data_IF_538906372620
#
_entry.id   IF_538906372620
#
_cell.length_a   1.000
_cell.length_b   1.000
_cell.length_c   1.000
_cell.angle_alpha   90.00
_cell.angle_beta   90.00
_cell.angle_gamma   90.00
#
_symmetry.space_group_name_H-M   'P 1'
#
loop_
_entity.id
_entity.type
_entity.pdbx_description
1 polymer ?
#
# COMPACT_ATOMS: atom_id res chain seq x y z
N UNK A 1 -0.08 -9.26 -20.55
CA UNK A 1 0.19 -10.67 -19.40
C UNK A 1 0.76 -10.24 -18.73
N UNK A 2 1.86 -10.16 -18.77
CA UNK A 2 3.50 -9.38 -17.87
C UNK A 2 3.16 -8.46 -16.65
N UNK A 3 2.39 -7.54 -17.08
CA UNK A 3 1.73 -6.65 -15.61
C UNK A 3 0.61 -7.49 -14.26
N UNK A 4 -0.09 -8.18 -15.15
CA UNK A 4 -0.97 -8.81 -14.45
C UNK A 4 -0.36 -9.72 -13.70
N UNK A 5 0.81 -10.20 -13.88
CA UNK A 5 1.93 -10.90 -12.97
C UNK A 5 2.84 -10.13 -12.16
N UNK A 6 2.55 -8.73 -11.46
CA UNK A 6 3.25 -8.10 -10.53
C UNK A 6 2.56 -8.22 -9.40
N UNK A 7 1.86 -9.22 -9.38
CA UNK A 7 1.41 -10.05 -8.45
C UNK A 7 0.68 -11.28 -8.20
N UNK A 8 2.13 -12.07 -7.78
CA UNK A 8 2.57 -13.51 -7.83
C UNK A 8 1.23 -14.01 -6.72
N UNK A 9 0.45 -15.60 -7.34
CA UNK A 9 -0.60 -16.27 -6.97
C UNK A 9 -0.15 -16.22 -5.02
N UNK A 10 -1.57 -15.73 -4.58
CA UNK A 10 -1.28 -15.82 -3.16
C UNK A 10 -1.01 -16.97 -2.44
N UNK A 11 -0.44 -17.51 -2.00
CA UNK A 11 -0.10 -18.85 -1.39
C UNK A 11 -0.43 -18.43 -0.27
N UNK A 12 -1.94 -18.66 0.05
CA UNK A 12 -2.01 -18.91 1.71
C UNK A 12 -1.50 -19.89 3.03
N UNK A 13 -0.37 -19.42 3.52
CA UNK A 13 0.40 -20.32 4.13
C UNK A 13 0.83 -19.13 5.21
N UNK A 14 0.37 -19.21 6.36
CA UNK A 14 1.62 -18.49 7.53
C UNK A 14 2.78 -19.51 7.23
N UNK A 15 3.81 -18.24 7.08
CA UNK A 15 5.00 -18.19 7.14
C UNK A 15 5.84 -18.59 5.68
N UNK A 16 6.01 -17.62 4.89
CA UNK A 16 6.40 -17.64 3.57
C UNK A 16 7.71 -18.05 3.37
N UNK A 17 8.16 -19.47 3.32
CA UNK A 17 9.41 -19.52 2.95
C UNK A 17 10.51 -18.68 2.58
N UNK A 18 11.80 -18.77 3.41
CA UNK A 18 12.61 -17.54 2.81
C UNK A 18 13.38 -17.91 1.86
N UNK A 19 13.41 -19.03 0.99
CA UNK A 19 13.71 -19.12 -0.61
C UNK A 19 12.42 -18.98 -1.42
N UNK A 20 11.30 -18.30 -0.89
CA UNK A 20 9.59 -17.90 -1.97
C UNK A 20 10.21 -16.89 -1.71
N UNK A 21 10.76 -15.75 -0.65
CA UNK A 21 10.84 -14.01 -0.72
C UNK A 21 12.18 -14.26 -2.03
N UNK A 22 13.34 -14.92 -2.18
CA UNK A 22 14.17 -14.87 -2.98
C UNK A 22 13.89 -15.62 -4.20
N UNK A 23 12.45 -16.02 -4.28
CA UNK A 23 12.36 -16.87 -5.86
C UNK A 23 11.47 -15.49 -6.10
N UNK A 24 10.63 -14.97 -5.03
CA UNK A 24 9.99 -13.42 -5.95
C UNK A 24 10.81 -12.27 -6.13
N UNK A 25 12.30 -12.07 -5.75
CA UNK A 25 12.97 -11.55 -6.22
C UNK A 25 13.51 -11.72 -7.63
N UNK A 26 13.61 -12.81 -7.29
CA UNK A 26 14.32 -13.13 -8.76
C UNK A 26 13.33 -13.38 -9.81
N UNK A 27 12.00 -13.92 -9.65
CA UNK A 27 10.87 -13.45 -10.90
C UNK A 27 10.67 -12.51 -10.83
N UNK A 28 10.62 -10.97 -9.92
CA UNK A 28 10.62 -9.85 -10.28
C UNK A 28 11.80 -9.23 -11.10
N UNK A 29 13.22 -9.64 -10.97
CA UNK A 29 14.22 -9.04 -11.54
C UNK A 29 14.11 -9.60 -12.78
N UNK A 30 13.68 -10.33 -13.22
CA UNK A 30 13.25 -10.69 -14.74
C UNK A 30 12.32 -10.43 -15.37
N UNK A 31 11.26 -9.95 -14.65
CA UNK A 31 10.27 -9.33 -14.90
C UNK A 31 10.39 -8.27 -15.72
N UNK A 32 11.45 -7.37 -14.83
CA UNK A 32 11.78 -6.10 -14.85
C UNK A 32 12.44 -5.81 -16.40
N UNK A 33 13.40 -6.62 -16.49
CA UNK A 33 14.35 -7.21 -17.21
C UNK A 33 13.46 -7.89 -18.51
N UNK A 34 12.67 -8.71 -18.80
CA UNK A 34 11.65 -8.91 -20.09
C UNK A 34 10.96 -7.35 -20.14
N UNK A 35 10.64 -7.02 -19.34
CA UNK A 35 9.75 -5.55 -19.75
C UNK A 35 11.14 -4.47 -20.79
N UNK A 36 12.03 -4.34 -19.86
CA UNK A 36 13.09 -2.95 -20.71
C UNK A 36 13.46 -3.90 -21.75
N UNK A 37 13.77 -5.17 -22.29
CA UNK A 37 13.98 -5.63 -23.43
C UNK A 37 12.91 -4.95 -24.58
N UNK A 38 11.97 -5.25 -24.09
CA UNK A 38 10.19 -4.69 -24.67
C UNK A 38 10.65 -3.61 -24.99
N UNK A 39 11.01 -2.30 -24.17
CA UNK A 39 10.92 -1.22 -24.15
C UNK A 39 11.84 -0.95 -25.26
N UNK A 40 12.88 -1.36 -25.45
CA UNK A 40 14.28 -1.08 -26.11
C UNK A 40 14.00 -1.30 -27.28
N UNK A 41 13.30 -2.78 -27.27
CA UNK A 41 13.14 -2.91 -29.00
C UNK A 41 11.78 -2.75 -29.71
N UNK A 42 10.55 -2.37 -28.51
CA UNK A 42 9.16 -1.52 -29.43
C UNK A 42 9.59 -0.52 -29.07
N UNK A 43 9.15 1.23 -29.58
CA UNK A 43 9.59 2.40 -29.00
C UNK A 43 8.08 3.06 -28.73
N UNK A 44 7.20 2.23 -29.31
CA UNK A 44 5.18 2.81 -28.90
C UNK A 44 5.55 1.29 -27.10
N UNK A 45 6.16 0.45 -26.42
CA UNK A 45 5.93 -0.25 -25.10
C UNK A 45 6.18 0.86 -24.43
N UNK A 46 6.59 1.84 -23.92
CA UNK A 46 6.47 2.56 -23.09
C UNK A 46 5.05 3.41 -22.40
N UNK A 47 4.27 3.77 -23.94
CA UNK A 47 3.43 4.26 -23.88
C UNK A 47 1.92 3.25 -24.12
N UNK A 48 2.23 1.61 -24.02
CA UNK A 48 1.02 0.77 -23.91
C UNK A 48 1.26 0.63 -22.65
N UNK A 49 2.43 0.24 -21.97
CA UNK A 49 3.08 -0.28 -20.43
C UNK A 49 2.30 0.83 -19.45
N UNK A 50 2.46 2.53 -19.98
CA UNK A 50 1.81 3.23 -19.58
C UNK A 50 0.01 2.89 -19.15
N UNK A 51 -0.53 3.10 -20.30
CA UNK A 51 -1.94 3.14 -20.16
C UNK A 51 -2.43 1.09 -19.46
N UNK A 52 -0.94 0.53 -19.64
CA UNK A 52 -1.86 -0.80 -18.92
C UNK A 52 -1.45 -0.82 -17.32
N UNK A 53 -0.36 0.31 -16.87
CA UNK A 53 -0.08 0.14 -15.75
C UNK A 53 -1.38 1.04 -14.65
N UNK A 54 -1.99 1.81 -15.61
CA UNK A 54 -2.90 2.91 -15.08
C UNK A 54 -4.55 2.06 -15.55
N UNK A 55 -4.53 0.96 -15.83
CA UNK A 55 -5.72 -0.21 -15.97
C UNK A 55 -5.41 -0.47 -14.75
N UNK A 56 -4.41 -1.61 -14.31
CA UNK A 56 -4.13 -2.65 -12.88
C UNK A 56 -3.35 -1.89 -12.24
N UNK A 57 -4.08 -0.43 -12.28
CA UNK A 57 -3.29 -0.09 -10.81
C UNK A 57 -4.40 -0.60 -9.32
N UNK A 58 -3.68 -0.99 -8.45
CA UNK A 58 -4.55 -1.32 -7.23
C UNK A 58 -5.64 -0.33 -6.28
N UNK A 59 -6.56 -0.99 -6.66
CA UNK A 59 -7.54 -0.06 -5.76
C UNK A 59 -7.68 -0.35 -4.25
N UNK A 60 -8.37 0.79 -3.28
CA UNK A 60 -8.90 0.81 -2.05
C UNK A 60 -9.11 -1.16 -1.32
N UNK A 61 -9.81 -1.73 -1.93
CA UNK A 61 -10.41 -3.25 -1.77
C UNK A 61 -9.24 -4.07 -2.16
N UNK A 62 -8.40 -3.88 -2.71
CA UNK A 62 -7.35 -4.65 -3.39
C UNK A 62 -6.70 -5.18 -1.97
N UNK A 63 -6.06 -6.50 -1.60
CA UNK A 63 -5.38 -7.36 -0.54
C UNK A 63 -3.96 -6.29 -0.55
N UNK A 64 -3.72 -6.26 0.64
CA UNK A 64 -2.56 -5.54 1.24
C UNK A 64 -1.38 -6.13 0.39
N UNK A 65 -1.42 -7.29 0.27
CA UNK A 65 -0.13 -8.15 -0.38
C UNK A 65 0.16 -7.90 -2.40
N UNK A 66 -0.88 -7.30 -2.66
CA UNK A 66 -1.24 -7.57 -4.04
C UNK A 66 -0.64 -5.93 -4.30
N UNK A 67 -1.23 -5.04 -3.30
CA UNK A 67 -0.63 -3.67 -3.71
C UNK A 67 0.39 -3.62 -3.29
N UNK A 68 1.12 -4.08 -2.24
CA UNK A 68 2.35 -4.05 -1.98
C UNK A 68 3.76 -4.29 -2.89
N UNK A 69 2.91 -5.88 -3.55
CA UNK A 69 4.29 -6.66 -4.51
C UNK A 69 3.91 -5.28 -6.28
N UNK A 70 2.58 -4.74 -6.61
CA UNK A 70 2.66 -3.83 -7.34
C UNK A 70 3.35 -2.67 -7.48
N UNK A 71 3.18 -1.98 -6.74
CA UNK A 71 4.04 -0.84 -6.30
C UNK A 71 5.68 -1.15 -6.14
N UNK A 72 6.16 -1.90 -5.57
CA UNK A 72 7.36 -2.83 -5.63
C UNK A 72 7.88 -3.00 -7.11
N UNK A 73 7.01 -3.74 -7.94
CA UNK A 73 7.54 -3.74 -9.63
C UNK A 73 7.39 -2.33 -10.20
N UNK A 74 6.07 -1.45 -9.86
CA UNK A 74 6.29 0.05 -10.37
C UNK A 74 7.80 0.50 -10.22
N UNK A 75 8.19 0.98 -8.93
CA UNK A 75 8.83 0.99 -8.35
C UNK A 75 10.75 0.98 -8.91
N UNK A 76 10.57 -0.68 -9.13
CA UNK A 76 11.59 -1.44 -9.73
C UNK A 76 11.91 -0.91 -11.26
N UNK A 77 10.77 -0.73 -11.96
CA UNK A 77 11.40 -0.11 -13.07
C UNK A 77 11.27 1.49 -13.41
N UNK A 78 11.28 2.31 -12.24
CA UNK A 78 12.44 3.60 -12.32
C UNK A 78 13.92 3.60 -12.35
N UNK A 79 14.21 2.49 -11.89
CA UNK A 79 15.37 2.30 -11.64
C UNK A 79 16.36 2.82 -12.97
N UNK A 80 15.86 2.68 -14.19
CA UNK A 80 16.60 2.42 -16.07
C UNK A 80 15.81 4.15 -16.78
N UNK A 81 16.21 3.71 -17.83
CA UNK A 81 15.83 4.97 -19.08
C UNK A 81 14.45 4.94 -19.49
N UNK A 82 13.80 3.63 -18.89
CA UNK A 82 12.01 3.49 -19.00
C UNK A 82 11.75 4.11 -17.90
N UNK A 83 12.72 4.32 -16.55
CA UNK A 83 12.00 5.52 -15.58
C UNK A 83 11.93 6.55 -15.93
N UNK A 84 13.21 7.47 -16.96
CA UNK A 84 12.98 8.24 -17.57
C UNK A 84 12.63 8.86 -17.86
N UNK A 85 11.16 8.16 -18.79
CA UNK A 85 10.22 7.96 -19.62
C UNK A 85 8.92 8.28 -19.27
N UNK A 86 8.52 6.96 -17.86
CA UNK A 86 7.29 6.87 -17.82
C UNK A 86 7.20 7.17 -15.67
N UNK A 87 8.86 7.05 -15.24
CA UNK A 87 9.03 7.59 -13.87
C UNK A 87 8.02 8.47 -12.93
N UNK A 88 8.39 9.64 -13.61
CA UNK A 88 7.21 10.76 -12.45
C UNK A 88 5.82 10.10 -13.34
N UNK A 89 5.35 9.56 -13.77
CA UNK A 89 4.39 9.09 -14.07
C UNK A 89 3.91 7.88 -12.98
N UNK A 90 4.83 7.25 -12.52
CA UNK A 90 4.52 5.85 -11.77
C UNK A 90 4.72 6.52 -10.67
N UNK A 91 5.44 7.22 -10.47
CA UNK A 91 5.89 8.06 -8.75
C UNK A 91 4.40 8.99 -8.15
N UNK A 92 3.67 9.54 -9.67
CA UNK A 92 2.44 10.07 -9.51
C UNK A 92 1.30 9.56 -8.69
N UNK A 93 1.30 8.19 -9.59
CA UNK A 93 0.40 7.42 -9.46
C UNK A 93 0.27 6.84 -8.10
N UNK A 94 1.82 6.50 -7.48
CA UNK A 94 1.68 6.06 -6.06
C UNK A 94 1.97 7.00 -5.04
N UNK A 95 2.17 8.31 -5.08
CA UNK A 95 1.10 8.93 -4.06
C UNK A 95 0.19 9.47 -4.26
N UNK A 96 -0.47 9.44 -5.37
CA UNK A 96 -2.09 9.18 -5.66
C UNK A 96 -2.84 8.21 -4.72
N UNK A 97 -2.53 7.20 -4.73
CA UNK A 97 -2.66 6.27 -3.98
C UNK A 97 -2.74 5.76 -2.78
N UNK A 98 -1.65 6.78 -2.17
CA UNK A 98 -1.22 7.00 -0.80
C UNK A 98 -2.10 7.53 0.04
N UNK A 99 -2.36 8.47 -0.96
CA UNK A 99 -2.85 9.77 -0.56
C UNK A 99 -4.49 9.10 -0.63
N UNK A 100 -5.14 8.56 -1.22
CA UNK A 100 -5.86 7.78 -1.41
C UNK A 100 -6.48 6.89 -0.07
N UNK A 101 -5.70 6.21 0.62
CA UNK A 101 -5.55 5.58 1.33
C UNK A 101 -5.69 6.41 2.86
N UNK A 102 -5.12 7.23 2.56
CA UNK A 102 -4.53 8.33 4.16
C UNK A 102 -5.76 8.76 4.12
N UNK A 103 -6.65 9.63 3.23
CA UNK A 103 -7.40 10.36 3.40
C UNK A 103 -8.87 9.31 3.67
N UNK A 104 -9.11 8.07 3.32
CA UNK A 104 -9.97 7.03 4.19
C UNK A 104 -9.52 6.50 5.48
N UNK A 105 -8.30 7.07 6.27
CA UNK A 105 -8.08 6.81 7.65
C UNK A 105 -9.06 7.56 8.56
N UNK A 106 -10.24 7.23 8.88
CA UNK A 106 -10.87 8.28 9.59
C UNK A 106 -10.12 8.25 11.15
N UNK A 107 -10.79 9.02 11.93
CA UNK A 107 -10.35 9.48 13.10
C UNK A 107 -10.83 7.99 13.97
N UNK A 108 -12.35 7.32 14.15
CA UNK A 108 -12.39 6.32 14.75
C UNK A 108 -11.03 5.15 14.14
N UNK A 109 -10.81 4.99 13.41
CA UNK A 109 -10.03 3.90 13.21
C UNK A 109 -8.36 4.15 13.71
N UNK A 110 -8.23 5.72 14.44
CA UNK A 110 -6.91 6.51 15.00
C UNK A 110 -7.22 5.66 16.66
N UNK A 111 -8.41 6.18 16.91
CA UNK A 111 -8.25 5.98 18.17
C UNK A 111 -9.05 4.99 19.12
N UNK A 112 -9.19 3.81 18.15
CA UNK A 112 -9.46 2.16 18.50
C UNK A 112 -8.01 1.43 19.15
N UNK A 113 -6.67 1.92 18.19
CA UNK A 113 -5.53 1.60 19.37
C UNK A 113 -4.84 2.00 20.74
N UNK A 114 -5.69 3.10 20.75
CA UNK A 114 -5.93 3.71 22.35
C UNK A 114 -6.86 3.14 22.99
N UNK A 115 -7.87 2.84 23.08
CA UNK A 115 -8.83 1.74 23.76
C UNK A 115 -8.62 0.75 24.65
N UNK A 116 -8.06 -0.32 23.73
CA UNK A 116 -7.68 -2.04 23.76
C UNK A 116 -6.59 -1.92 24.68
N UNK A 117 -6.40 -0.80 25.66
CA UNK A 117 -5.35 -0.77 26.78
C UNK A 117 -6.38 -0.08 28.47
N UNK A 118 -7.17 -0.41 28.06
CA UNK A 118 -8.35 0.04 29.55
C UNK A 118 -7.05 -0.25 30.69
N UNK A 119 -7.03 1.54 31.23
CA UNK A 119 -6.41 1.46 32.64
C UNK A 119 -7.36 1.59 33.96
N UNK A 120 -8.31 1.32 33.17
CA UNK A 120 -9.20 1.11 34.21
C UNK A 120 -10.63 0.15 34.28
N UNK A 121 -9.47 -1.02 35.16
CA UNK A 121 -10.88 -1.85 35.67
C UNK A 121 -10.78 -1.33 36.67
N UNK A 122 -11.85 -0.92 36.55
CA UNK A 122 -12.70 -0.64 37.87
C UNK A 122 -13.13 -2.04 38.21
N UNK A 123 -12.62 -2.34 39.45
CA UNK A 123 -13.33 -3.32 39.96
C UNK A 123 -14.72 -2.83 41.02
N UNK A 124 -15.68 -2.71 40.37
CA UNK A 124 -16.97 -2.79 41.24
C UNK A 124 -17.38 -3.79 42.47
N UNK A 125 -16.71 -3.70 43.35
CA UNK A 125 -17.43 -4.79 44.55
C UNK A 125 -18.47 -4.94 44.62
N UNK A 126 -18.81 -5.91 44.24
CA UNK A 126 -20.32 -6.78 44.67
C UNK A 126 -20.88 -6.32 45.68
N UNK A 127 -21.83 -5.81 45.69
CA UNK A 127 -23.16 -5.65 46.45
C UNK A 127 -24.64 -6.38 45.50
N UNK A 128 -24.25 -7.69 46.42
CA UNK A 128 -25.62 -8.00 46.26
C UNK A 128 -26.92 -7.41 46.63
N UNK A 129 -27.93 -7.47 45.06
CA UNK A 129 -29.70 -7.23 45.80
C UNK A 129 -30.09 -7.94 44.65
N UNK A 130 -30.30 -9.21 44.44
CA UNK A 130 -32.22 -9.83 44.06
C UNK A 130 -32.26 -9.72 42.99
N UNK A 131 -32.34 -11.35 42.41
CA UNK A 131 -33.22 -11.97 41.50
C UNK A 131 -34.62 -10.96 40.78
N UNK A 132 -34.57 -11.19 39.42
CA UNK A 132 -35.75 -11.84 38.83
C UNK A 132 -35.44 -10.77 37.16
N UNK A 133 -36.01 -11.91 36.37
CA UNK A 133 -36.65 -11.11 35.07
C UNK A 133 -35.93 -11.36 33.48
N UNK A 134 -36.41 -12.05 32.72
CA UNK A 134 -36.57 -12.60 31.47
C UNK A 134 -36.05 -11.01 30.76
N UNK A 135 -35.32 -11.54 29.49
CA UNK A 135 -35.02 -10.66 28.24
C UNK A 135 -34.26 -10.80 27.35
N UNK A 136 -34.88 -11.43 26.31
CA UNK A 136 -34.23 -11.54 25.14
C UNK A 136 -33.44 -10.40 24.43
N UNK A 137 -32.37 -10.39 23.71
CA UNK A 137 -31.50 -9.50 23.15
C UNK A 137 -30.67 -10.44 22.46
N UNK A 138 -31.15 -10.19 21.22
CA UNK A 138 -30.84 -10.17 19.76
C UNK A 138 -29.31 -10.23 19.36
N UNK A 139 -28.82 -11.28 18.52
CA UNK A 139 -27.26 -11.75 18.03
C UNK A 139 -27.40 -10.76 17.32
N UNK A 140 -26.38 -9.43 17.65
CA UNK A 140 -25.34 -8.71 17.22
C UNK A 140 -24.18 -9.64 16.60
N UNK A 141 -24.41 -9.76 15.41
CA UNK A 141 -22.97 -10.62 14.81
C UNK A 141 -22.57 -8.85 14.48
N UNK A 142 -21.84 -8.69 15.86
CA UNK A 142 -20.85 -7.58 15.73
C UNK A 142 -19.31 -7.74 14.86
N UNK A 143 -19.67 -7.96 13.67
CA UNK A 143 -18.67 -8.27 12.70
C UNK A 143 -17.78 -6.98 13.01
N UNK A 144 -16.72 -7.94 14.33
CA UNK A 144 -15.48 -7.11 14.07
C UNK A 144 -14.59 -6.79 12.63
N UNK A 145 -14.82 -5.94 12.41
CA UNK A 145 -13.62 -5.33 11.30
C UNK A 145 -12.89 -4.59 12.33
N UNK A 146 -12.06 -5.46 13.09
CA UNK A 146 -10.89 -6.34 12.57
C UNK A 146 -9.85 -5.40 12.02
N UNK A 147 -9.64 -4.38 12.99
CA UNK A 147 -8.21 -3.89 12.45
C UNK A 147 -7.78 -2.25 11.21
N UNK A 148 -7.61 -1.47 11.45
CA UNK A 148 -7.74 -0.59 10.29
C UNK A 148 -6.60 -1.30 8.66
N UNK A 149 -7.51 -1.76 8.19
CA UNK A 149 -7.20 -1.98 7.04
C UNK A 149 -6.43 -1.13 6.10
N UNK A 150 -6.83 0.01 6.12
CA UNK A 150 -6.55 1.00 5.13
C UNK A 150 -4.99 1.27 5.57
N UNK A 151 -4.63 2.35 7.71
CA UNK A 151 -3.45 2.53 8.04
C UNK A 151 -2.77 1.35 7.72
N UNK A 152 -2.73 0.16 7.73
CA UNK A 152 -2.05 -1.09 7.61
C UNK A 152 -1.34 -1.21 5.90
N UNK A 153 -1.98 -1.14 5.19
CA UNK A 153 -2.08 -0.89 3.54
C UNK A 153 -1.44 0.78 3.73
N UNK A 154 -1.38 1.23 4.19
CA UNK A 154 -0.79 2.77 4.31
C UNK A 154 0.79 2.58 4.41
N UNK A 155 1.17 1.76 5.94
CA UNK A 155 2.22 1.90 6.61
C UNK A 155 2.98 0.66 5.21
N UNK A 156 2.70 -0.55 5.05
CA UNK A 156 3.47 -1.06 3.94
C UNK A 156 3.52 -0.47 2.60
N UNK A 157 3.18 0.53 2.42
CA UNK A 157 3.32 1.38 1.26
C UNK A 157 4.15 1.89 1.63
N UNK A 158 3.98 2.86 2.11
CA UNK A 158 4.83 3.67 2.73
C UNK A 158 6.55 3.43 2.93
N UNK A 159 6.64 1.79 4.11
CA UNK A 159 8.07 1.32 3.84
C UNK A 159 8.62 1.03 2.86
N UNK A 160 7.72 0.22 1.47
CA UNK A 160 8.29 -0.06 0.10
C UNK A 160 8.46 1.86 -0.32
N UNK A 161 8.49 2.34 -0.64
CA UNK A 161 8.21 3.83 -1.13
C UNK A 161 9.42 4.18 -0.26
N UNK A 162 9.71 3.98 1.31
CA UNK A 162 11.23 4.62 1.90
C UNK A 162 12.23 4.09 1.87
N UNK A 163 12.20 2.47 1.50
CA UNK A 163 12.69 1.67 1.23
C UNK A 163 13.67 1.80 -0.45
N UNK A 164 12.76 1.72 -1.35
CA UNK A 164 13.00 2.74 -2.74
C UNK A 164 13.74 3.49 -3.05
N UNK A 165 13.62 4.74 -2.37
CA UNK A 165 14.08 6.40 -2.07
C UNK A 165 15.39 5.94 -1.58
N UNK A 166 15.69 5.35 -0.71
CA UNK A 166 17.06 4.82 0.08
C UNK A 166 18.05 4.09 -0.81
N UNK A 167 17.00 3.43 -1.94
CA UNK A 167 18.28 2.76 -1.95
C UNK A 167 18.89 3.19 -4.00
N UNK A 168 18.24 4.77 -3.80
CA UNK A 168 18.69 5.20 -4.97
C UNK A 168 19.94 6.01 -5.18
N UNK A 169 20.76 6.36 -5.75
CA UNK A 169 22.03 6.92 -6.02
C UNK A 169 21.53 8.26 -5.59
N UNK A 170 22.71 9.62 -5.03
CA UNK A 170 22.27 10.30 -5.10
C UNK A 170 21.57 11.42 -6.41
N UNK A 171 22.33 11.17 -7.24
CA UNK A 171 21.84 11.84 -8.94
C UNK A 171 20.11 11.05 -9.13
N UNK A 172 19.73 10.08 -9.27
CA UNK A 172 18.67 9.67 -9.46
C UNK A 172 17.56 10.19 -7.85
N UNK A 173 18.00 9.91 -6.87
CA UNK A 173 17.25 10.91 -5.75
C UNK A 173 16.88 12.19 -5.30
N UNK A 174 18.03 13.22 -6.15
CA UNK A 174 17.42 14.26 -6.64
C UNK A 174 16.68 14.39 -7.48
N UNK A 175 17.02 13.92 -8.39
CA UNK A 175 15.73 13.86 -9.61
C UNK A 175 13.90 13.29 -9.23
N UNK A 176 14.04 12.68 -8.69
CA UNK A 176 12.99 12.22 -7.83
C UNK A 176 12.31 12.78 -6.65
N UNK A 177 12.97 13.31 -5.51
CA UNK A 177 12.72 14.04 -4.90
C UNK A 177 12.33 15.51 -5.41
N UNK A 178 12.65 15.84 -6.81
CA UNK A 178 12.08 17.15 -7.68
C UNK A 178 10.64 16.63 -7.85
N UNK A 179 10.67 15.87 -8.73
CA UNK A 179 9.40 14.85 -9.23
C UNK A 179 8.05 14.92 -7.73
N UNK A 180 8.47 14.62 -6.87
CA UNK A 180 7.81 14.18 -5.41
C UNK A 180 7.12 15.73 -4.88
N UNK A 181 8.77 16.73 -5.26
CA UNK A 181 8.09 17.91 -4.91
C UNK A 181 6.57 18.68 -5.71
N UNK A 182 6.93 18.76 -7.23
CA UNK A 182 6.38 19.19 -7.87
C UNK A 182 5.00 18.34 -7.60
N UNK A 183 4.75 16.72 -7.47
CA UNK A 183 3.44 16.06 -7.11
C UNK A 183 2.81 16.84 -5.91
N UNK A 184 3.41 16.72 -4.73
CA UNK A 184 3.08 17.57 -3.64
C UNK A 184 2.78 19.07 -3.64
N UNK A 185 2.94 19.24 -4.66
CA UNK A 185 2.15 20.96 -4.95
C UNK A 185 0.72 20.81 -5.50
N UNK A 186 1.15 20.28 -6.54
CA UNK A 186 0.07 19.95 -7.29
C UNK A 186 -1.08 19.25 -6.97
N UNK A 187 -1.19 17.85 -6.18
CA UNK A 187 -2.04 16.94 -5.33
C UNK A 187 -2.01 17.43 -4.01
N UNK A 188 -0.99 16.59 -3.14
CA UNK A 188 -1.22 16.82 -1.52
C UNK A 188 -1.67 18.01 -1.30
N UNK A 189 -0.78 19.24 -1.18
CA UNK A 189 -1.45 20.51 -0.76
C UNK A 189 -2.95 21.33 -0.87
N UNK A 190 -3.44 19.93 -1.85
CA UNK A 190 -5.28 20.35 -2.06
C UNK A 190 -6.09 19.98 -1.21
N UNK A 191 -5.18 18.73 -0.94
CA UNK A 191 -5.60 17.53 -0.21
C UNK A 191 -6.30 17.43 1.61
N UNK A 192 -6.97 18.43 1.65
CA UNK A 192 -6.71 19.01 3.65
C UNK A 192 -7.07 17.80 4.38
N UNK A 193 -7.13 16.48 3.94
CA UNK A 193 -7.67 15.37 4.85
C UNK A 193 -6.44 14.63 5.22
N UNK A 194 -5.71 14.34 4.09
CA UNK A 194 -4.22 13.78 4.52
C UNK A 194 -3.98 14.28 5.61
N UNK A 195 -2.99 13.19 6.46
CA UNK A 195 -2.80 12.82 7.45
C UNK A 195 -1.23 12.56 7.71
N UNK A 196 -1.19 11.73 6.92
CA UNK A 196 -0.30 10.44 7.20
C UNK A 196 0.96 10.79 5.71
N UNK A 197 0.53 10.97 4.35
CA UNK A 197 0.89 10.84 3.12
C UNK A 197 1.85 12.01 2.86
N UNK A 198 2.20 13.10 3.75
CA UNK A 198 2.72 14.37 3.29
C UNK A 198 3.98 14.35 4.28
#
# INVERSE_FOLDING_TARGET
MLVNNFTPPIVERNEVPTWAVSRKKDIFSHLCGSLKTISDTVPLAPRMLRDIIDRSMPKLFDNKAKMISFVECMLGLDTDRMGDLIGAILLAKVVDLLTELDVNITWEDILQEEHDKGIFEMELEDLDADDDGDGFGQAGTKVCLGGNACAEKLDGLMVVVCEHLKSLDRQRLYKEFVILKTIFRASLLRVHRSKFAQ
#
